data_IF_245313251150
#
_entry.id   IF_245313251150
#
_cell.length_a   1.000
_cell.length_b   1.000
_cell.length_c   1.000
_cell.angle_alpha   90.00
_cell.angle_beta   90.00
_cell.angle_gamma   90.00
#
_symmetry.space_group_name_H-M   'P 1'
#
loop_
_entity.id
_entity.type
_entity.pdbx_description
1 polymer ?
#
# COMPACT_ATOMS: atom_id res chain seq x y z
N UNK A 1 -8.81 -6.83 8.93
CA UNK A 1 -9.34 -7.61 10.62
C UNK A 1 -10.82 -7.75 11.45
N UNK A 2 -11.09 -6.41 11.99
CA UNK A 2 -12.24 -6.08 12.32
C UNK A 2 -13.28 -5.85 11.26
N UNK A 3 -13.57 -5.45 9.84
CA UNK A 3 -14.13 -6.09 9.01
C UNK A 3 -15.05 -7.00 8.44
N UNK A 4 -14.28 -8.00 8.62
CA UNK A 4 -14.69 -9.31 8.35
C UNK A 4 -15.37 -9.63 9.53
N UNK A 5 -15.12 -9.58 10.99
CA UNK A 5 -15.87 -9.97 12.54
C UNK A 5 -17.71 -9.58 11.85
N UNK A 6 -18.24 -8.71 11.00
CA UNK A 6 -19.12 -7.59 11.31
C UNK A 6 -19.86 -8.02 10.09
N UNK A 7 -20.10 -9.11 9.14
CA UNK A 7 -20.76 -9.74 8.12
C UNK A 7 -21.00 -8.22 7.76
N UNK A 8 -20.47 -7.62 7.09
CA UNK A 8 -20.75 -6.25 5.92
C UNK A 8 -20.92 -7.07 4.64
N UNK A 9 -21.91 -7.25 3.65
CA UNK A 9 -21.87 -7.52 2.77
C UNK A 9 -21.50 -7.17 1.49
N UNK A 10 -20.05 -7.38 1.50
CA UNK A 10 -19.09 -6.59 0.63
C UNK A 10 -18.88 -7.69 -1.06
N UNK A 11 -20.87 -6.92 -1.90
CA UNK A 11 -20.90 -7.56 -3.09
C UNK A 11 -20.52 -6.37 -4.22
N UNK A 12 -19.68 -6.61 -5.23
CA UNK A 12 -19.54 -6.07 -6.40
C UNK A 12 -20.58 -5.89 -7.58
N UNK A 13 -21.57 -5.47 -6.82
CA UNK A 13 -23.13 -5.69 -7.52
C UNK A 13 -24.06 -4.95 -7.61
N UNK A 14 -24.47 -3.57 -5.80
CA UNK A 14 -25.00 -3.21 -6.48
C UNK A 14 -24.16 -2.03 -5.23
N UNK A 15 -24.76 -0.33 -5.81
CA UNK A 15 -24.62 1.05 -4.61
C UNK A 15 -23.48 1.72 -5.20
N UNK A 16 -23.35 2.43 -5.55
CA UNK A 16 -22.78 4.13 -6.03
C UNK A 16 -22.54 4.80 -4.72
N UNK A 17 -22.71 4.08 -3.44
CA UNK A 17 -22.60 4.83 -2.20
C UNK A 17 -21.41 4.50 -1.21
N UNK A 18 -20.65 3.01 -1.45
CA UNK A 18 -19.02 3.46 -0.92
C UNK A 18 -18.21 4.66 -1.87
N UNK A 19 -18.84 5.35 -2.51
CA UNK A 19 -18.49 6.71 -3.43
C UNK A 19 -18.29 7.80 -2.24
N UNK A 20 -19.15 7.73 -1.13
CA UNK A 20 -19.11 8.95 0.04
C UNK A 20 -17.25 8.99 0.72
N UNK A 21 -17.16 7.76 1.34
CA UNK A 21 -15.71 7.68 2.09
C UNK A 21 -14.84 7.85 1.33
N UNK A 22 -14.81 7.04 -0.14
CA UNK A 22 -13.60 7.54 -1.06
C UNK A 22 -13.79 8.68 -1.50
N UNK A 23 -14.56 9.83 -2.45
CA UNK A 23 -14.88 11.00 -2.33
C UNK A 23 -14.48 12.01 -0.93
N UNK A 24 -14.84 11.47 0.09
CA UNK A 24 -14.70 12.33 1.02
C UNK A 24 -13.12 12.20 1.51
N UNK A 25 -12.27 11.15 1.79
CA UNK A 25 -11.21 10.36 1.52
C UNK A 25 -10.13 11.16 0.73
N UNK A 26 -10.70 11.86 -0.48
CA UNK A 26 -9.90 12.07 -1.82
C UNK A 26 -10.20 13.89 -1.60
N UNK A 27 -11.14 14.49 -0.97
CA UNK A 27 -11.32 15.77 -0.92
C UNK A 27 -10.78 15.97 -0.11
N UNK A 28 -10.85 15.21 1.59
CA UNK A 28 -9.97 15.58 2.65
C UNK A 28 -8.55 16.19 1.92
N UNK A 29 -7.81 14.69 1.69
CA UNK A 29 -5.70 14.70 0.69
C UNK A 29 -6.22 15.73 -0.10
N UNK A 30 -7.39 16.45 -1.05
CA UNK A 30 -6.98 17.37 -1.65
C UNK A 30 -6.66 18.80 -1.02
N UNK A 31 -7.70 19.04 -0.03
CA UNK A 31 -7.69 19.86 0.65
C UNK A 31 -6.50 20.08 1.73
N UNK A 32 -5.82 19.12 2.01
CA UNK A 32 -4.76 19.35 2.57
C UNK A 32 -3.71 19.37 1.74
N UNK A 33 -3.43 18.66 0.45
CA UNK A 33 -2.35 18.95 -0.37
C UNK A 33 -2.45 20.90 -0.74
N UNK A 34 -3.58 21.25 -1.08
CA UNK A 34 -3.54 22.64 -0.98
C UNK A 34 -3.46 23.67 0.01
N UNK A 35 -3.44 23.17 1.38
CA UNK A 35 -3.23 23.47 2.65
C UNK A 35 -1.90 23.86 2.69
N UNK A 36 -1.10 22.93 2.45
CA UNK A 36 0.03 22.91 2.70
C UNK A 36 0.82 23.62 1.41
N UNK A 37 0.40 23.57 0.62
CA UNK A 37 0.78 24.93 0.01
C UNK A 37 0.77 26.39 -0.14
N UNK A 38 -0.26 26.72 0.88
CA UNK A 38 0.10 27.94 1.64
C UNK A 38 1.01 27.65 2.93
N UNK A 39 1.38 26.45 3.69
CA UNK A 39 2.31 26.83 4.51
C UNK A 39 3.57 26.47 4.11
N UNK A 40 4.11 27.14 4.82
CA UNK A 40 5.98 27.52 4.13
C UNK A 40 6.91 25.50 4.65
N UNK A 41 6.05 25.19 4.81
CA UNK A 41 6.76 23.75 4.82
C UNK A 41 7.25 23.56 3.68
N UNK A 42 8.50 23.22 3.11
CA UNK A 42 8.93 22.61 1.72
C UNK A 42 8.11 21.82 1.33
N UNK A 43 7.11 21.83 0.17
CA UNK A 43 6.82 20.35 -0.22
C UNK A 43 7.64 19.59 -0.68
N UNK A 44 9.10 20.12 -1.22
CA UNK A 44 9.68 19.34 -1.37
C UNK A 44 10.36 18.57 -0.43
N UNK A 45 10.87 18.89 1.07
CA UNK A 45 11.09 18.18 2.23
C UNK A 45 9.98 17.54 2.44
N UNK A 46 8.55 17.25 2.72
CA UNK A 46 7.69 16.48 2.68
C UNK A 46 7.52 15.14 2.10
N UNK A 47 7.63 15.51 0.67
CA UNK A 47 7.83 14.26 -0.36
C UNK A 47 9.27 13.30 -0.52
N UNK A 48 10.28 13.85 -0.09
CA UNK A 48 11.42 13.41 0.40
C UNK A 48 11.42 12.61 1.62
N UNK A 49 10.49 13.07 2.70
CA UNK A 49 10.77 12.35 4.13
C UNK A 49 9.58 11.16 3.66
N UNK A 50 8.59 11.50 2.48
CA UNK A 50 7.87 10.60 2.37
C UNK A 50 8.20 9.45 1.75
N UNK A 51 9.70 9.69 0.99
CA UNK A 51 9.96 8.70 -0.06
C UNK A 51 11.19 8.02 1.07
N UNK A 52 11.14 8.51 1.98
CA UNK A 52 12.44 8.07 2.70
C UNK A 52 11.68 7.06 3.54
N UNK A 53 10.82 7.32 3.92
CA UNK A 53 9.84 6.60 4.35
C UNK A 53 9.67 5.59 3.86
N UNK A 54 8.90 5.13 2.61
CA UNK A 54 8.95 4.44 1.36
C UNK A 54 10.05 3.50 1.22
N UNK A 55 10.89 4.34 1.07
CA UNK A 55 12.22 3.47 1.08
C UNK A 55 12.43 2.72 2.06
N UNK A 56 12.67 2.71 3.09
CA UNK A 56 12.87 1.85 4.64
C UNK A 56 11.89 0.50 4.58
N UNK A 57 10.50 1.46 4.49
CA UNK A 57 9.06 0.06 5.14
C UNK A 57 9.26 -1.00 3.35
N UNK A 58 10.00 -0.23 2.23
CA UNK A 58 10.18 -0.86 1.12
C UNK A 58 10.59 -2.33 1.31
N UNK A 59 11.95 -2.24 1.64
CA UNK A 59 13.11 -3.17 1.89
C UNK A 59 12.50 -4.35 3.21
N UNK A 60 11.99 -3.84 4.49
CA UNK A 60 11.12 -5.32 4.86
C UNK A 60 10.61 -6.05 4.29
N UNK A 61 9.59 -4.99 3.42
CA UNK A 61 8.53 -5.97 2.96
C UNK A 61 9.08 -6.74 1.48
N UNK A 62 9.82 -6.21 1.06
CA UNK A 62 10.53 -6.90 0.19
C UNK A 62 10.97 -7.91 0.44
N UNK A 63 11.99 -8.40 1.79
CA UNK A 63 12.65 -9.04 2.28
C UNK A 63 11.42 -10.31 2.66
N UNK A 64 10.57 -9.99 3.18
CA UNK A 64 9.58 -10.80 3.74
C UNK A 64 8.84 -11.50 2.93
N UNK A 65 8.73 -10.86 1.38
CA UNK A 65 7.79 -11.23 0.44
C UNK A 65 9.16 -12.41 -0.03
N UNK A 66 10.44 -11.68 -0.77
CA UNK A 66 11.07 -12.81 -1.19
C UNK A 66 11.51 -14.22 0.05
N UNK A 67 11.38 -13.91 1.18
CA UNK A 67 11.40 -15.26 2.18
C UNK A 67 10.43 -15.90 2.13
N UNK A 68 8.73 -15.81 1.82
CA UNK A 68 7.90 -16.16 1.73
C UNK A 68 7.98 -16.93 0.14
N UNK A 69 8.15 -16.03 -0.86
CA UNK A 69 8.29 -17.11 -2.28
C UNK A 69 9.74 -17.72 -2.46
N UNK A 70 10.26 -17.60 -1.95
CA UNK A 70 11.60 -18.92 -1.60
C UNK A 70 10.92 -20.05 -0.35
N UNK A 71 9.85 -20.03 0.21
CA UNK A 71 9.58 -20.93 1.00
C UNK A 71 8.86 -21.98 0.26
N UNK A 72 9.08 -23.02 0.09
CA UNK A 72 8.45 -24.58 -0.81
C UNK A 72 7.42 -24.93 0.21
N UNK A 73 7.03 -24.69 1.16
CA UNK A 73 5.54 -24.64 1.99
C UNK A 73 4.36 -23.97 1.65
N UNK A 74 4.87 -22.93 0.96
CA UNK A 74 4.02 -21.46 0.76
C UNK A 74 3.16 -21.65 -0.39
N UNK A 75 4.40 -21.31 -1.79
CA UNK A 75 4.12 -21.49 -2.94
C UNK A 75 4.37 -23.05 -4.12
N UNK A 76 3.80 -23.59 -3.66
CA UNK A 76 3.31 -25.42 -3.93
C UNK A 76 4.70 -25.97 -4.69
N UNK A 77 4.61 -25.88 -5.94
CA UNK A 77 5.76 -26.55 -7.17
C UNK A 77 5.68 -25.34 -7.92
N UNK A 78 5.60 -23.73 -7.88
CA UNK A 78 6.12 -22.57 -8.67
C UNK A 78 7.07 -21.91 -7.83
N UNK A 79 8.33 -22.75 -7.13
CA UNK A 79 9.20 -21.65 -6.44
C UNK A 79 9.89 -21.14 -7.72
N UNK A 80 10.20 -20.03 -7.20
CA UNK A 80 11.21 -18.77 -8.15
C UNK A 80 12.66 -19.71 -8.23
N UNK A 81 12.64 -19.86 -9.87
CA UNK A 81 13.53 -20.39 -10.08
C UNK A 81 14.83 -19.61 -9.77
N UNK A 82 16.00 -20.44 -9.32
CA UNK A 82 17.25 -19.61 -8.45
C UNK A 82 17.80 -18.04 -9.12
N UNK A 83 17.56 -18.46 -10.56
CA UNK A 83 17.82 -17.23 -11.26
C UNK A 83 16.96 -16.12 -11.03
N UNK A 84 15.63 -16.33 -10.68
CA UNK A 84 14.77 -15.29 -10.21
C UNK A 84 14.68 -14.55 -8.98
N UNK A 85 15.21 -15.78 -8.35
CA UNK A 85 15.62 -15.41 -7.02
C UNK A 85 16.85 -14.12 -7.00
N UNK A 86 17.76 -14.49 -7.78
CA UNK A 86 18.75 -13.25 -7.94
C UNK A 86 18.44 -12.51 -8.27
N UNK A 87 17.91 -11.95 -9.38
CA UNK A 87 17.29 -10.95 -10.12
C UNK A 87 16.14 -10.49 -8.74
N UNK A 88 15.20 -10.49 -8.05
CA UNK A 88 14.19 -10.46 -7.27
C UNK A 88 14.59 -9.56 -6.06
N UNK A 89 16.07 -10.12 -5.56
CA UNK A 89 17.21 -9.56 -4.87
C UNK A 89 17.87 -8.05 -4.74
#
# INVERSE_FOLDING_TARGET
AISEARKWPVGLGRKPEKAKEFYATLAIATMLGVALNFSPINPIKALYWSAVINGIVAVPIMVAMMHMTGNRRIMGTFHLHDGLRLVGW
#
